data_IF_784810529268
#
_entry.id   IF_784810529268
#
_cell.length_a   1.000
_cell.length_b   1.000
_cell.length_c   1.000
_cell.angle_alpha   90.00
_cell.angle_beta   90.00
_cell.angle_gamma   90.00
#
_symmetry.space_group_name_H-M   'P 1'
#
loop_
_entity.id
_entity.type
_entity.pdbx_description
1 polymer ?
#
# COMPACT_ATOMS: atom_id res chain seq x y z
N UNK A 1 19.67 13.37 -37.74
CA UNK A 1 18.14 13.09 -37.24
C UNK A 1 18.27 12.90 -35.54
N UNK A 2 17.63 13.94 -34.84
CA UNK A 2 17.55 13.77 -33.58
C UNK A 2 17.03 12.49 -32.95
N UNK A 3 17.37 11.49 -32.38
CA UNK A 3 16.89 10.57 -32.09
C UNK A 3 16.12 10.54 -30.81
N UNK A 4 14.83 10.14 -30.66
CA UNK A 4 13.95 11.26 -29.90
C UNK A 4 14.39 10.28 -28.51
N UNK A 5 14.25 10.91 -27.00
CA UNK A 5 14.73 10.45 -26.14
C UNK A 5 14.21 8.94 -25.43
N UNK A 6 13.23 8.50 -26.03
CA UNK A 6 12.69 7.22 -25.77
C UNK A 6 13.39 5.86 -27.24
N UNK A 7 13.94 6.50 -27.85
CA UNK A 7 14.55 5.82 -28.66
C UNK A 7 15.81 4.93 -28.20
N UNK A 8 16.21 5.37 -27.05
CA UNK A 8 17.24 5.17 -26.47
C UNK A 8 17.49 3.86 -25.74
N UNK A 9 16.12 2.82 -25.66
CA UNK A 9 16.58 1.68 -25.00
C UNK A 9 15.78 0.85 -25.62
N UNK A 10 15.82 -0.37 -25.92
CA UNK A 10 15.38 -1.56 -26.21
C UNK A 10 14.30 -2.63 -25.23
N UNK A 11 14.42 -2.37 -24.05
CA UNK A 11 14.00 -3.18 -23.02
C UNK A 11 13.87 -2.12 -21.82
N UNK A 12 12.44 -2.31 -21.20
CA UNK A 12 12.34 -1.88 -19.69
C UNK A 12 12.53 -2.74 -19.09
N UNK A 13 12.85 -2.69 -17.88
CA UNK A 13 12.93 -3.85 -16.75
C UNK A 13 11.91 -2.96 -15.29
N UNK A 14 11.08 -3.59 -15.09
CA UNK A 14 10.50 -2.67 -13.82
C UNK A 14 11.10 -3.90 -12.64
N UNK A 15 11.27 -3.55 -11.65
CA UNK A 15 11.63 -4.01 -10.46
C UNK A 15 10.47 -3.41 -9.59
N UNK A 16 9.22 -3.88 -8.57
CA UNK A 16 8.09 -3.71 -8.22
C UNK A 16 8.07 -4.21 -6.55
N UNK A 17 8.91 -3.46 -5.88
CA UNK A 17 8.43 -3.45 -4.23
C UNK A 17 6.68 -3.21 -4.08
N UNK A 18 7.53 -3.73 -2.29
CA UNK A 18 6.25 -3.49 -1.63
C UNK A 18 6.86 -2.90 -0.49
N UNK A 19 6.38 -2.52 0.61
CA UNK A 19 5.01 -1.45 0.79
C UNK A 19 6.16 0.00 1.54
N UNK A 20 6.73 0.62 0.44
CA UNK A 20 7.11 2.25 1.39
C UNK A 20 7.07 3.51 0.65
N UNK A 21 6.87 4.44 1.53
CA UNK A 21 6.31 5.75 1.08
C UNK A 21 7.93 6.49 0.41
N UNK A 22 7.73 7.58 0.07
CA UNK A 22 9.09 8.20 -0.58
C UNK A 22 10.10 8.53 0.80
N UNK A 23 9.28 9.28 1.80
CA UNK A 23 10.15 9.82 2.94
C UNK A 23 11.05 8.61 3.81
N UNK A 24 10.53 7.78 4.02
CA UNK A 24 10.93 7.01 4.65
C UNK A 24 12.13 5.69 3.95
N UNK A 25 12.20 6.26 2.72
CA UNK A 25 12.98 5.57 2.55
C UNK A 25 14.48 6.83 1.05
N UNK A 26 13.89 7.28 0.71
CA UNK A 26 14.53 8.20 0.37
C UNK A 26 14.35 10.03 0.63
N UNK A 27 13.30 10.41 1.67
CA UNK A 27 13.75 11.52 2.18
C UNK A 27 14.56 12.33 2.60
N UNK A 28 15.37 11.37 3.33
CA UNK A 28 16.81 11.84 3.75
C UNK A 28 18.07 11.90 2.76
N UNK A 29 17.49 11.71 1.50
CA UNK A 29 19.10 11.24 0.01
C UNK A 29 19.67 12.41 0.16
N UNK A 30 19.31 13.69 -0.16
CA UNK A 30 20.19 14.87 0.18
C UNK A 30 20.02 15.57 1.66
N UNK A 31 20.61 15.09 2.94
CA UNK A 31 20.46 15.79 4.10
C UNK A 31 22.03 17.01 3.93
N UNK A 32 22.63 16.32 3.12
CA UNK A 32 24.03 16.62 3.25
C UNK A 32 23.83 17.80 2.23
N UNK A 33 22.81 18.17 1.43
CA UNK A 33 22.98 19.64 0.51
C UNK A 33 21.87 19.04 -0.80
N UNK A 34 21.11 19.59 -1.18
CA UNK A 34 20.66 19.32 -2.41
C UNK A 34 21.95 19.92 -3.87
N UNK A 35 21.38 19.11 -5.06
CA UNK A 35 22.74 19.34 -6.23
C UNK A 35 22.19 21.13 -6.25
N UNK A 36 23.16 21.52 -6.95
CA UNK A 36 23.15 22.83 -7.48
C UNK A 36 21.70 23.10 -8.09
N UNK A 37 21.23 23.83 -8.46
CA UNK A 37 20.22 24.60 -9.14
C UNK A 37 19.12 23.65 -9.45
N UNK A 38 18.88 22.62 -8.23
CA UNK A 38 18.11 21.51 -8.02
C UNK A 38 16.80 21.76 -6.92
N UNK A 39 15.87 21.47 -6.97
CA UNK A 39 15.20 21.08 -5.75
C UNK A 39 15.12 20.12 -5.15
N UNK A 40 14.40 19.52 -4.01
CA UNK A 40 14.02 18.03 -3.55
C UNK A 40 12.74 18.19 -2.97
N UNK A 41 11.83 17.36 -2.58
CA UNK A 41 11.01 17.41 -1.91
C UNK A 41 10.99 16.25 -1.05
N UNK A 42 12.22 16.15 -0.10
CA UNK A 42 12.55 15.34 1.11
C UNK A 42 12.71 16.33 2.47
N UNK A 43 13.45 15.19 3.21
CA UNK A 43 13.62 15.92 4.61
C UNK A 43 14.62 16.82 5.23
N UNK A 44 15.52 17.48 4.29
CA UNK A 44 16.37 18.30 4.78
C UNK A 44 15.83 19.57 5.10
N UNK A 45 14.95 20.04 5.23
CA UNK A 45 14.88 21.67 5.19
C UNK A 45 14.06 21.81 6.12
N UNK A 46 13.27 20.88 6.87
CA UNK A 46 12.02 21.19 8.09
C UNK A 46 12.25 20.23 9.15
N UNK A 47 11.83 20.18 10.09
CA UNK A 47 11.54 19.54 11.45
C UNK A 47 10.16 18.83 11.18
N UNK A 48 9.94 17.46 10.83
CA UNK A 48 8.47 17.22 10.52
C UNK A 48 8.18 16.65 11.95
N UNK A 49 7.53 16.27 12.32
CA UNK A 49 6.51 15.85 13.44
C UNK A 49 4.71 15.66 13.33
N UNK A 50 4.56 14.55 13.80
CA UNK A 50 3.06 14.08 13.97
C UNK A 50 2.64 14.65 15.51
N UNK A 51 1.36 15.12 15.67
CA UNK A 51 0.37 14.43 17.16
C UNK A 51 0.97 13.63 17.55
N UNK A 52 0.63 13.88 18.81
CA UNK A 52 0.03 12.32 19.88
C UNK A 52 -1.57 12.41 20.23
N UNK A 53 -1.94 11.87 19.97
CA UNK A 53 -3.08 11.87 20.40
C UNK A 53 -3.37 11.85 22.03
N UNK A 54 -4.33 12.39 22.26
CA UNK A 54 -4.50 12.42 23.77
C UNK A 54 -5.04 11.12 24.93
N UNK A 55 -5.67 10.49 23.57
CA UNK A 55 -6.02 8.73 24.01
C UNK A 55 -5.00 8.01 23.84
N UNK A 56 -4.04 8.23 23.59
CA UNK A 56 -2.51 7.67 23.66
C UNK A 56 -1.94 7.23 25.30
N UNK A 57 -1.79 6.00 25.68
CA UNK A 57 -0.81 5.20 26.70
C UNK A 57 -0.14 6.24 27.34
N UNK A 58 -0.24 7.20 28.27
CA UNK A 58 0.99 7.58 28.47
C UNK A 58 1.55 8.93 27.68
N UNK A 59 0.59 9.88 27.06
CA UNK A 59 1.18 10.56 26.35
C UNK A 59 1.46 11.99 26.84
N UNK A 60 1.56 11.97 28.01
CA UNK A 60 1.95 13.33 28.95
C UNK A 60 3.26 13.36 29.46
N UNK A 61 4.19 12.30 29.66
CA UNK A 61 4.99 12.14 30.59
C UNK A 61 6.08 11.73 30.24
N UNK A 62 6.60 11.53 28.51
CA UNK A 62 8.03 11.31 28.24
C UNK A 62 8.30 12.03 27.22
N UNK A 63 7.61 12.96 26.38
CA UNK A 63 7.72 14.09 25.18
C UNK A 63 7.84 15.20 25.92
N UNK A 64 8.24 16.41 26.16
CA UNK A 64 7.84 17.45 26.98
C UNK A 64 7.08 18.44 25.57
N UNK A 65 6.48 18.05 24.44
CA UNK A 65 5.65 18.57 23.63
C UNK A 65 4.78 17.87 23.25
N UNK A 66 4.21 16.88 22.95
CA UNK A 66 3.17 16.11 22.62
C UNK A 66 3.30 15.90 21.09
N UNK A 67 4.67 15.75 20.43
CA UNK A 67 4.47 15.17 18.70
C UNK A 67 6.11 14.17 19.42
N UNK A 68 6.04 12.87 18.18
CA UNK A 68 7.27 12.91 17.33
C UNK A 68 7.60 13.31 16.70
N UNK A 69 9.33 13.24 16.52
CA UNK A 69 10.20 13.72 15.41
C UNK A 69 10.10 12.66 14.22
N UNK A 70 10.74 13.06 13.30
CA UNK A 70 11.25 11.85 12.34
C UNK A 70 12.67 11.77 12.97
N UNK A 71 13.14 10.70 13.13
CA UNK A 71 14.08 10.14 13.45
C UNK A 71 14.93 9.08 12.69
N UNK A 72 16.18 8.67 12.87
CA UNK A 72 16.89 7.57 11.62
C UNK A 72 16.46 6.09 12.16
N UNK A 73 16.07 5.37 11.00
CA UNK A 73 15.46 3.89 11.41
C UNK A 73 16.23 3.35 12.57
N UNK A 74 16.02 2.28 13.73
CA UNK A 74 16.90 1.68 14.58
C UNK A 74 17.59 0.05 13.81
N UNK A 75 16.59 -0.34 12.92
CA UNK A 75 16.33 -1.47 12.48
C UNK A 75 15.70 -1.59 11.08
N UNK A 76 16.36 -2.68 10.20
CA UNK A 76 15.60 -2.98 8.85
C UNK A 76 14.41 -3.71 8.39
N UNK A 77 14.11 -4.00 9.67
CA UNK A 77 12.68 -4.64 9.82
C UNK A 77 11.45 -3.44 10.16
N UNK A 78 11.96 -2.39 10.27
CA UNK A 78 11.00 -1.24 10.91
C UNK A 78 9.89 -0.17 9.28
N UNK A 79 8.95 -0.13 10.07
CA UNK A 79 8.47 -0.22 10.97
C UNK A 79 7.86 -1.48 11.40
N UNK A 80 7.77 -1.89 12.19
CA UNK A 80 7.28 -2.80 12.98
C UNK A 80 6.12 -2.96 14.16
N UNK A 81 5.29 -3.89 14.58
CA UNK A 81 4.53 -4.50 12.81
C UNK A 81 3.85 -3.37 11.75
N UNK A 82 3.59 -4.05 11.01
CA UNK A 82 3.12 -3.81 9.78
C UNK A 82 1.78 -2.33 10.44
N UNK A 83 2.01 -1.41 9.65
CA UNK A 83 1.11 -0.08 9.61
C UNK A 83 -0.35 -0.46 8.93
N UNK A 84 -1.40 0.33 9.12
CA UNK A 84 -2.53 0.34 8.59
C UNK A 84 -2.34 0.58 7.22
N UNK A 85 -2.83 0.28 6.02
CA UNK A 85 -2.35 0.67 4.81
C UNK A 85 -4.04 0.95 3.84
N UNK A 86 -5.24 0.34 4.51
CA UNK A 86 -6.40 0.19 3.89
C UNK A 86 -6.87 1.67 4.10
N UNK A 87 -7.94 1.81 3.03
CA UNK A 87 -7.97 3.56 2.63
C UNK A 87 -8.58 3.97 3.81
N UNK A 88 -9.35 3.53 4.74
CA UNK A 88 -9.92 3.90 6.32
C UNK A 88 -8.70 4.00 6.79
N UNK A 89 -7.40 3.49 6.73
CA UNK A 89 -6.10 4.45 8.08
C UNK A 89 -5.54 5.45 6.80
N UNK A 90 -5.57 4.93 5.56
CA UNK A 90 -4.43 6.44 4.88
C UNK A 90 -5.63 7.21 4.70
N UNK A 91 -6.74 7.85 5.09
CA UNK A 91 -7.41 8.53 5.82
C UNK A 91 -7.22 9.34 6.90
N UNK A 92 -6.77 8.66 7.88
CA UNK A 92 -6.49 8.97 9.00
C UNK A 92 -5.16 9.74 8.98
N UNK A 93 -3.90 9.05 8.43
CA UNK A 93 -2.63 9.35 8.18
C UNK A 93 -2.54 10.74 7.26
N UNK A 94 -3.58 11.31 6.44
CA UNK A 94 -3.22 12.54 5.33
C UNK A 94 -4.20 13.34 6.37
N UNK A 95 -5.24 12.95 7.51
CA UNK A 95 -6.17 14.06 7.89
C UNK A 95 -6.02 14.25 9.48
N UNK A 96 -5.14 13.35 10.45
CA UNK A 96 -5.35 13.17 11.03
C UNK A 96 -6.65 13.06 12.26
N UNK A 97 -7.94 12.52 11.43
CA UNK A 97 -9.11 12.47 11.77
C UNK A 97 -9.33 10.76 12.12
N UNK A 98 -9.49 10.64 12.83
CA UNK A 98 -10.41 9.49 12.74
C UNK A 98 -11.99 9.31 13.78
N UNK A 99 -12.74 8.54 13.65
CA UNK A 99 -14.93 9.03 13.70
C UNK A 99 -14.09 7.85 14.96
N UNK A 100 -14.96 8.84 16.08
CA UNK A 100 -15.37 8.32 17.15
C UNK A 100 -15.50 6.37 17.06
N UNK A 101 -16.73 5.95 16.58
CA UNK A 101 -16.72 4.66 16.33
C UNK A 101 -15.96 3.52 15.73
N UNK A 102 -14.84 4.26 15.21
CA UNK A 102 -13.17 3.90 14.57
C UNK A 102 -12.21 3.37 15.30
N UNK A 103 -12.50 4.03 16.53
CA UNK A 103 -11.49 3.93 17.57
C UNK A 103 -11.02 2.64 18.01
N UNK A 104 -10.16 2.00 17.74
CA UNK A 104 -9.60 0.49 18.25
C UNK A 104 -10.30 -0.20 17.74
N UNK A 105 -10.78 -0.03 16.47
CA UNK A 105 -11.62 -0.75 15.56
C UNK A 105 -10.98 -1.61 14.57
N UNK A 106 -10.93 -3.07 13.94
CA UNK A 106 -10.49 -3.17 12.77
C UNK A 106 -11.40 -2.76 11.44
N UNK A 107 -10.17 -2.43 10.36
CA UNK A 107 -10.34 -2.37 9.34
C UNK A 107 -11.91 -2.70 8.72
N UNK A 108 -12.26 -4.13 8.89
CA UNK A 108 -13.31 -4.69 7.87
C UNK A 108 -14.63 -4.77 8.89
N UNK A 109 -14.67 -3.55 10.01
CA UNK A 109 -16.15 -3.29 10.37
C UNK A 109 -15.45 -2.11 11.09
N UNK A 110 -15.09 -1.06 10.38
CA UNK A 110 -15.17 0.46 10.61
C UNK A 110 -16.01 0.92 9.66
N UNK A 111 -16.59 1.77 9.67
CA UNK A 111 -18.28 2.35 9.62
C UNK A 111 -17.35 3.62 8.57
N UNK A 112 -18.29 3.76 7.40
CA UNK A 112 -18.59 5.22 6.74
C UNK A 112 -18.71 6.68 7.59
N UNK A 113 -17.58 7.76 8.03
CA UNK A 113 -17.55 7.73 6.03
C UNK A 113 -15.85 7.82 6.04
N UNK A 114 -15.62 6.56 7.22
CA UNK A 114 -14.35 5.88 6.89
C UNK A 114 -12.96 6.62 7.59
N UNK A 115 -13.30 7.50 8.15
CA UNK A 115 -12.42 8.56 8.98
C UNK A 115 -11.77 9.67 7.96
N UNK A 116 -13.13 9.36 7.13
CA UNK A 116 -12.57 11.24 5.51
C UNK A 116 -13.19 12.40 6.81
N UNK A 117 -12.41 12.99 7.04
CA UNK A 117 -13.37 14.15 7.86
C UNK A 117 -14.53 15.18 6.78
N UNK A 118 -15.06 15.73 7.50
CA UNK A 118 -16.85 16.39 7.17
C UNK A 118 -16.10 17.73 6.18
N UNK A 119 -14.97 18.41 6.38
CA UNK A 119 -14.31 19.40 5.64
C UNK A 119 -12.77 19.12 4.84
N UNK A 120 -13.30 19.41 3.27
CA UNK A 120 -11.99 18.77 2.38
C UNK A 120 -10.80 19.62 2.40
N UNK A 121 -10.30 19.68 3.40
CA UNK A 121 -9.13 20.99 3.49
C UNK A 121 -7.25 19.85 2.81
N UNK A 122 -6.87 20.51 2.51
CA UNK A 122 -5.94 20.14 1.80
C UNK A 122 -5.31 19.07 2.96
N UNK A 123 -5.03 17.68 2.35
CA UNK A 123 -4.36 17.02 3.53
C UNK A 123 -3.31 17.27 4.30
N UNK A 124 -3.26 17.10 6.25
CA UNK A 124 -1.85 17.42 7.05
C UNK A 124 -0.57 16.96 6.54
N UNK A 125 -0.88 15.62 6.27
CA UNK A 125 0.36 14.80 6.44
C UNK A 125 0.52 14.38 8.02
N UNK A 126 -0.26 14.76 9.37
CA UNK A 126 -0.16 14.42 10.44
C UNK A 126 -0.50 13.21 11.12
N UNK A 127 -1.21 12.49 10.45
CA UNK A 127 -1.71 11.58 11.02
C UNK A 127 -1.30 10.09 11.16
N UNK A 128 -0.20 10.37 10.85
CA UNK A 128 0.01 8.63 11.03
C UNK A 128 0.81 7.96 12.37
N UNK A 129 1.05 9.15 13.19
CA UNK A 129 0.84 8.39 14.78
C UNK A 129 0.20 8.38 15.13
N UNK A 130 -1.36 8.73 14.94
CA UNK A 130 -2.42 8.88 15.22
C UNK A 130 -3.15 6.92 15.02
N UNK A 131 -3.07 7.11 13.84
CA UNK A 131 -3.23 6.06 12.48
C UNK A 131 -2.71 4.33 13.78
N UNK A 132 -1.64 4.62 13.62
CA UNK A 132 -0.32 3.45 13.69
C UNK A 132 -1.11 3.19 15.46
N UNK A 133 -1.09 4.05 16.11
CA UNK A 133 -1.76 4.08 17.71
C UNK A 133 -2.70 2.89 17.42
N UNK A 134 -3.44 2.92 16.72
CA UNK A 134 -5.09 2.71 16.04
C UNK A 134 -4.79 1.09 15.83
N UNK A 135 -3.99 1.22 14.64
CA UNK A 135 -3.41 -0.45 14.29
C UNK A 135 -2.73 -1.30 15.19
N UNK A 136 -1.54 -0.90 16.26
CA UNK A 136 -1.15 -1.25 17.42
C UNK A 136 -2.00 -1.88 18.28
N UNK A 137 -3.07 -1.22 18.67
CA UNK A 137 -4.35 -1.49 19.68
C UNK A 137 -4.90 -2.81 18.99
N UNK A 138 -5.56 -2.58 17.79
CA UNK A 138 -5.99 -3.71 17.10
C UNK A 138 -5.41 -5.07 16.94
N UNK A 139 -4.42 -4.59 16.24
CA UNK A 139 -3.59 -5.88 15.77
C UNK A 139 -2.87 -6.78 16.61
N UNK A 140 -2.46 -6.33 17.40
CA UNK A 140 -1.33 -6.90 18.83
C UNK A 140 -2.06 -6.76 20.05
N UNK A 141 -3.62 -6.79 19.93
CA UNK A 141 -4.45 -6.77 21.05
C UNK A 141 -3.83 -6.00 22.17
N UNK A 142 -3.19 -4.87 22.37
CA UNK A 142 -2.04 -4.16 23.06
C UNK A 142 -3.11 -3.91 24.18
N UNK A 143 -2.74 -4.77 25.68
CA UNK A 143 -3.95 -4.31 27.10
C UNK A 143 -2.33 -4.53 27.85
N UNK A 144 -1.72 -3.56 28.29
CA UNK A 144 -2.38 -1.65 28.37
C UNK A 144 -2.14 -1.62 27.53
N UNK A 145 -2.63 0.09 26.64
CA UNK A 145 -2.49 0.38 24.97
C UNK A 145 -0.59 0.57 25.15
N UNK A 146 -0.76 0.59 23.35
CA UNK A 146 0.64 1.09 23.17
C UNK A 146 1.66 2.14 23.63
N UNK A 147 2.77 1.89 24.24
CA UNK A 147 3.41 3.21 24.99
C UNK A 147 4.14 3.97 23.19
N UNK A 148 4.72 4.64 24.14
CA UNK A 148 5.57 5.70 22.74
C UNK A 148 6.89 5.03 22.00
N UNK A 149 7.38 4.38 22.59
CA UNK A 149 8.64 3.46 22.07
C UNK A 149 7.90 2.35 21.25
N UNK A 150 6.63 1.98 21.23
CA UNK A 150 6.15 0.94 20.28
C UNK A 150 5.40 1.80 19.08
N UNK A 151 4.59 3.11 19.17
CA UNK A 151 4.51 3.86 18.37
C UNK A 151 5.48 4.94 17.20
N UNK A 152 6.07 5.42 18.17
CA UNK A 152 7.26 6.34 17.53
C UNK A 152 7.72 5.48 16.20
N UNK A 153 8.18 4.96 15.99
CA UNK A 153 8.84 3.94 15.11
C UNK A 153 8.25 4.28 13.28
N UNK A 154 6.80 4.13 13.81
CA UNK A 154 6.37 4.94 12.65
C UNK A 154 6.78 6.62 11.64
N UNK A 155 7.68 6.93 12.57
CA UNK A 155 8.59 8.11 12.09
C UNK A 155 9.79 8.25 11.71
N UNK A 156 10.20 6.49 11.82
CA UNK A 156 11.65 6.06 11.54
C UNK A 156 11.78 6.56 10.13
N UNK A 157 12.77 7.01 9.56
CA UNK A 157 13.07 7.20 8.09
C UNK A 157 14.61 6.39 8.12
N UNK A 158 15.05 5.60 6.75
CA UNK A 158 16.07 5.28 6.79
C UNK A 158 17.13 6.46 6.23
N UNK A 159 18.60 6.36 6.68
CA UNK A 159 19.26 7.07 6.00
C UNK A 159 20.01 6.60 4.79
N UNK A 160 20.80 7.70 3.64
CA UNK A 160 21.34 7.29 2.69
C UNK A 160 22.56 5.56 3.24
N UNK A 161 23.20 5.92 4.56
CA UNK A 161 24.27 4.91 4.33
C UNK A 161 22.94 3.28 5.11
N UNK A 162 22.19 3.04 5.75
CA UNK A 162 20.99 1.87 5.44
C UNK A 162 20.54 1.49 4.14
N UNK A 163 20.24 2.40 3.17
CA UNK A 163 19.33 2.21 2.33
C UNK A 163 20.73 2.56 0.95
N UNK A 164 21.78 2.44 1.35
CA UNK A 164 22.67 2.77 0.46
C UNK A 164 22.76 2.34 -1.00
N UNK A 165 22.09 1.31 -1.71
CA UNK A 165 21.83 0.55 -2.76
C UNK A 165 21.05 1.96 -3.69
N UNK A 166 19.77 1.95 -3.01
CA UNK A 166 18.75 2.73 -3.73
C UNK A 166 18.92 3.97 -3.15
N UNK A 167 19.42 4.56 -2.37
CA UNK A 167 20.24 5.70 -3.00
C UNK A 167 21.28 6.50 -3.58
N UNK A 168 22.23 5.72 -3.27
CA UNK A 168 23.21 5.54 -4.56
C UNK A 168 22.57 5.64 -5.95
N UNK A 169 22.02 5.03 -6.75
CA UNK A 169 21.13 4.67 -7.54
C UNK A 169 20.40 5.72 -8.21
N UNK A 170 19.65 6.37 -6.58
CA UNK A 170 18.85 7.61 -7.33
C UNK A 170 19.82 8.75 -7.29
N UNK A 171 21.00 8.86 -6.34
CA UNK A 171 22.25 10.06 -6.45
C UNK A 171 22.75 10.24 -7.97
N UNK A 172 23.51 8.97 -8.81
CA UNK A 172 23.98 8.89 -10.10
C UNK A 172 23.15 8.73 -11.16
N UNK A 173 21.04 8.11 -11.02
CA UNK A 173 20.70 8.50 -12.18
C UNK A 173 19.51 9.41 -11.84
N UNK A 174 18.38 8.81 -12.00
CA UNK A 174 17.01 9.44 -11.69
C UNK A 174 16.20 8.61 -10.47
N UNK A 175 15.79 9.91 -9.87
CA UNK A 175 14.92 9.58 -8.82
C UNK A 175 13.78 11.08 -9.17
N UNK A 176 12.55 10.38 -8.97
CA UNK A 176 11.71 11.14 -8.55
C UNK A 176 10.48 11.22 -7.66
N UNK A 177 10.86 12.59 -6.74
CA UNK A 177 10.26 13.38 -5.67
C UNK A 177 8.49 13.55 -5.23
N UNK A 178 7.81 13.32 -6.55
CA UNK A 178 6.02 13.52 -6.94
C UNK A 178 6.16 12.66 -7.02
N UNK A 179 6.48 11.46 -7.36
CA UNK A 179 6.01 9.91 -8.06
C UNK A 179 4.80 9.27 -7.04
N UNK A 180 3.37 9.10 -6.79
CA UNK A 180 2.64 8.65 -5.76
C UNK A 180 1.93 7.27 -6.43
N UNK A 181 1.35 6.66 -5.21
CA UNK A 181 0.59 5.69 -5.90
C UNK A 181 -0.69 5.93 -6.14
N UNK A 182 -1.29 5.45 -7.09
CA UNK A 182 -2.85 5.68 -8.05
C UNK A 182 -3.68 6.01 -6.98
N UNK A 183 -4.10 4.86 -6.08
CA UNK A 183 -5.23 5.08 -4.97
C UNK A 183 -4.69 5.04 -3.55
N UNK A 184 -5.12 5.87 -2.32
CA UNK A 184 -4.73 5.87 -1.41
C UNK A 184 -5.02 4.66 -0.12
N UNK A 185 -4.37 3.93 -1.00
CA UNK A 185 -5.08 1.91 -0.58
C UNK A 185 -3.43 1.37 -0.93
N UNK A 186 -4.58 0.23 -0.82
CA UNK A 186 -3.36 -1.31 -0.85
C UNK A 186 -3.06 -1.49 -2.23
N UNK A 187 -1.71 -2.40 -2.02
CA UNK A 187 -1.29 -3.02 -3.20
C UNK A 187 -1.85 -3.97 -4.72
N UNK A 188 -3.10 -4.51 -3.88
CA UNK A 188 -3.87 -4.97 -5.24
C UNK A 188 -4.16 -3.57 -6.37
N UNK A 189 -4.95 -2.64 -6.12
CA UNK A 189 -5.35 -1.52 -6.81
C UNK A 189 -4.24 -0.90 -6.81
N UNK A 190 -3.17 -0.35 -6.53
CA UNK A 190 -2.49 0.14 -6.77
C UNK A 190 -1.36 -0.66 -8.68
N UNK A 191 -0.97 -1.54 -8.10
CA UNK A 191 -0.40 -2.73 -9.08
C UNK A 191 -1.99 -3.05 -10.26
N UNK A 192 -3.10 -2.55 -9.84
CA UNK A 192 -4.01 -2.87 -11.22
C UNK A 192 -4.27 -1.56 -12.18
N UNK A 193 -3.87 -0.75 -11.29
CA UNK A 193 -3.21 0.74 -12.18
C UNK A 193 -1.98 0.89 -12.67
N UNK A 194 -1.25 0.30 -12.05
CA UNK A 194 0.22 0.55 -13.22
C UNK A 194 -0.04 -0.69 -13.67
N UNK A 195 -1.09 -1.61 -14.51
CA UNK A 195 -1.20 -2.41 -15.38
C UNK A 195 -2.41 -1.99 -16.36
N UNK A 196 -3.32 -1.45 -16.02
CA UNK A 196 -4.45 -0.59 -16.91
C UNK A 196 -4.66 0.50 -16.46
N UNK A 197 -3.84 2.13 -15.78
CA UNK A 197 -4.72 3.03 -15.38
C UNK A 197 -5.59 3.21 -14.35
N UNK A 198 -6.38 2.25 -14.25
CA UNK A 198 -7.56 1.85 -12.79
C UNK A 198 -7.47 0.54 -12.45
N UNK A 199 -8.50 0.31 -11.48
CA UNK A 199 -8.93 -0.31 -10.29
C UNK A 199 -9.73 -1.01 -10.25
N UNK A 200 -10.92 -0.39 -11.66
CA UNK A 200 -12.40 -0.76 -11.81
C UNK A 200 -13.22 -0.18 -10.75
N UNK A 201 -12.82 1.40 -10.04
CA UNK A 201 -13.41 1.69 -9.14
C UNK A 201 -13.00 0.74 -7.84
N UNK A 202 -12.40 0.22 -7.69
CA UNK A 202 -12.03 -0.33 -6.90
C UNK A 202 -11.09 0.27 -5.68
N UNK A 203 -10.72 0.13 -4.51
CA UNK A 203 -9.88 0.82 -3.34
C UNK A 203 -9.28 -0.49 -2.53
N UNK A 204 -9.89 -1.27 -2.28
CA UNK A 204 -10.08 -2.04 -1.21
C UNK A 204 -9.48 -3.81 -2.06
N UNK A 205 -8.10 -4.25 -1.19
CA UNK A 205 -7.67 -5.59 -1.31
C UNK A 205 -9.14 -6.73 -1.45
N UNK A 206 -9.03 -7.22 -2.18
CA UNK A 206 -9.89 -8.92 -1.86
C UNK A 206 -9.96 -9.74 -1.36
N UNK A 207 -11.06 -9.42 -0.30
CA UNK A 207 -11.22 -10.32 1.15
C UNK A 207 -11.28 -12.11 0.91
N UNK A 208 -10.37 -12.57 1.33
CA UNK A 208 -9.98 -14.30 1.13
C UNK A 208 -10.89 -14.87 2.46
N UNK A 209 -12.41 -14.54 2.04
CA UNK A 209 -12.88 -15.06 2.84
C UNK A 209 -12.84 -17.15 2.65
N UNK A 210 -12.19 -17.52 3.90
CA UNK A 210 -12.91 -18.75 4.22
C UNK A 210 -13.84 -19.05 3.96
N UNK A 211 -14.29 -20.38 3.17
CA UNK A 211 -15.78 -20.59 2.86
C UNK A 211 -16.03 -21.55 4.25
N UNK A 212 -16.02 -20.77 5.92
CA UNK A 212 -16.52 -21.44 6.94
C UNK A 212 -17.57 -20.62 7.20
N UNK A 213 -18.49 -19.88 7.02
CA UNK A 213 -19.19 -18.79 7.27
C UNK A 213 -20.84 -19.17 6.08
N UNK A 214 -20.76 -19.92 5.54
CA UNK A 214 -21.80 -20.29 4.64
C UNK A 214 -22.94 -21.55 5.31
N UNK A 215 -23.21 -21.60 6.63
CA UNK A 215 -24.25 -22.05 7.55
C UNK A 215 -24.65 -20.69 8.45
N UNK A 216 -25.10 -20.13 8.64
CA UNK A 216 -26.92 -20.28 8.87
C UNK A 216 -27.85 -19.73 9.05
N UNK A 217 -28.31 -18.78 7.45
CA UNK A 217 -29.42 -17.94 7.41
C UNK A 217 -30.57 -18.97 6.74
N UNK A 218 -31.09 -20.38 6.56
CA UNK A 218 -31.95 -20.80 6.91
C UNK A 218 -33.42 -20.60 7.69
N UNK A 219 -34.06 -19.71 7.45
CA UNK A 219 -35.50 -19.57 8.18
C UNK A 219 -36.31 -20.21 7.30
N UNK A 220 -36.85 -21.33 8.42
CA UNK A 220 -37.92 -22.44 7.16
C UNK A 220 -39.32 -21.66 7.99
N UNK A 221 -40.04 -21.42 6.89
CA UNK A 221 -41.29 -21.05 7.51
C UNK A 221 -42.13 -22.01 7.20
N UNK A 222 -42.84 -22.72 8.27
CA UNK A 222 -44.40 -24.01 8.81
C UNK A 222 -44.52 -22.91 9.75
N UNK A 223 -46.38 -22.89 9.41
CA UNK A 223 -47.07 -23.27 10.06
C UNK A 223 -47.85 -23.43 11.30
N UNK A 224 -48.75 -22.10 12.06
CA UNK A 224 -49.55 -23.05 13.16
C UNK A 224 -49.42 -23.91 14.09
N UNK A 225 -49.56 -23.63 15.48
CA UNK A 225 -50.73 -23.71 16.64
C UNK A 225 -50.15 -22.73 17.70
N UNK A 226 -51.43 -22.06 18.23
CA UNK A 226 -50.86 -21.10 20.10
C UNK A 226 -51.03 -21.88 20.71
N UNK A 227 -49.64 -21.35 22.04
CA UNK A 227 -49.49 -21.88 23.01
C UNK A 227 -49.23 -20.52 23.83
N UNK A 228 -49.93 -20.40 24.40
CA UNK A 228 -49.85 -19.05 25.62
C UNK A 228 -48.65 -19.73 26.90
N UNK A 229 -47.69 -18.92 26.84
CA UNK A 229 -47.17 -18.58 28.64
C UNK A 229 -46.67 -17.25 28.61
N UNK A 230 -46.88 -16.89 29.90
CA UNK A 230 -47.07 -15.06 30.39
C UNK A 230 -45.12 -15.66 30.96
N UNK A 231 -44.45 -15.23 30.72
CA UNK A 231 -43.43 -14.13 31.99
C UNK A 231 -42.82 -12.65 31.59
N UNK A 232 -43.41 -12.01 32.81
CA UNK A 232 -42.97 -10.92 33.04
C UNK A 232 -41.78 -10.44 34.01
N UNK A 233 -40.89 -10.01 33.34
CA UNK A 233 -39.89 -9.35 34.01
C UNK A 233 -39.41 -7.90 34.30
N UNK A 234 -40.04 -7.34 34.78
CA UNK A 234 -39.57 -5.86 34.98
C UNK A 234 -38.14 -5.49 35.60
N UNK A 235 -37.58 -4.69 35.48
CA UNK A 235 -36.37 -4.00 35.66
C UNK A 235 -36.26 -2.88 35.79
N UNK A 236 -36.38 -1.57 36.41
CA UNK A 236 -36.58 -0.35 35.88
C UNK A 236 -35.49 0.36 37.01
N UNK A 237 -34.76 1.38 35.79
CA UNK A 237 -33.71 2.16 36.39
C UNK A 237 -34.37 3.85 36.35
N UNK A 238 -34.95 4.46 37.40
CA UNK A 238 -35.19 6.21 37.26
C UNK A 238 -33.85 6.59 37.63
N UNK A 239 -33.56 7.90 36.61
CA UNK A 239 -33.11 8.82 36.84
C UNK A 239 -34.10 9.83 36.07
N UNK A 240 -34.85 10.89 36.77
CA UNK A 240 -35.93 11.92 36.27
C UNK A 240 -35.17 12.90 36.94
N UNK A 241 -34.44 14.37 35.97
CA UNK A 241 -34.70 15.88 35.97
C UNK A 241 -34.53 16.31 34.84
N UNK A 242 -35.72 17.36 35.28
CA UNK A 242 -37.02 17.84 34.36
C UNK A 242 -36.75 19.78 34.16
N UNK A 243 -36.89 19.86 32.85
CA UNK A 243 -37.08 21.39 32.05
C UNK A 243 -36.24 21.74 31.24
N UNK A 244 -36.22 21.94 30.10
CA UNK A 244 -37.47 22.62 29.64
C UNK A 244 -37.29 22.59 27.85
N UNK A 245 -38.57 21.98 26.83
CA UNK A 245 -38.33 21.91 25.59
C UNK A 245 -38.51 23.44 25.07
N UNK A 246 -37.34 23.51 24.11
CA UNK A 246 -37.85 24.45 22.97
C UNK A 246 -37.92 23.80 21.57
N UNK A 247 -39.22 23.57 21.01
CA UNK A 247 -38.94 23.42 19.53
C UNK A 247 -38.61 23.84 18.50
N UNK A 248 -37.28 23.50 17.99
CA UNK A 248 -36.56 24.33 16.98
C UNK A 248 -37.26 23.37 15.80
N UNK A 249 -38.40 23.54 14.75
CA UNK A 249 -37.77 22.70 13.54
C UNK A 249 -37.08 23.07 12.66
N UNK A 250 -36.03 22.63 12.41
CA UNK A 250 -35.43 22.34 11.11
C UNK A 250 -35.62 21.34 10.27
N UNK A 251 -36.24 21.88 9.30
CA UNK A 251 -36.40 21.22 8.34
C UNK A 251 -35.41 20.60 7.37
N UNK A 252 -35.00 18.92 8.20
CA UNK A 252 -34.08 18.55 6.95
C UNK A 252 -34.11 18.25 5.62
N UNK A 253 -34.38 18.54 4.69
CA UNK A 253 -33.92 18.62 3.19
C UNK A 253 -33.33 16.99 3.30
N UNK A 254 -34.49 15.96 2.34
CA UNK A 254 -33.81 15.05 2.45
C UNK A 254 -32.59 14.75 1.95
N UNK A 255 -31.48 14.40 2.24
CA UNK A 255 -30.58 13.22 1.45
C UNK A 255 -31.10 12.05 1.27
N UNK A 256 -31.30 11.73 0.76
CA UNK A 256 -32.08 10.44 -0.22
C UNK A 256 -30.48 9.32 0.35
N UNK A 257 -31.15 8.60 1.18
CA UNK A 257 -30.47 6.86 1.35
C UNK A 257 -29.98 6.45 0.29
N UNK A 258 -28.96 6.83 -0.41
CA UNK A 258 -28.22 6.06 -1.65
C UNK A 258 -26.75 5.64 -1.28
N UNK A 259 -26.57 5.42 -0.08
CA UNK A 259 -24.87 4.63 0.74
C UNK A 259 -25.37 3.67 1.51
N UNK A 260 -25.82 2.63 0.71
CA UNK A 260 -25.74 1.01 1.11
C UNK A 260 -25.49 0.38 -0.03
N UNK A 261 -23.88 0.14 -0.22
CA UNK A 261 -23.35 -0.88 -0.55
C UNK A 261 -21.82 -0.31 -0.34
N UNK A 262 -21.73 -1.22 1.13
CA UNK A 262 -19.95 -1.60 1.01
C UNK A 262 -20.44 -3.07 0.10
N UNK A 263 -19.50 -3.18 -0.78
CA UNK A 263 -19.32 -4.42 -1.46
C UNK A 263 -17.83 -5.35 -0.82
N UNK A 264 -18.39 -5.88 0.19
CA UNK A 264 -17.58 -6.81 0.39
C UNK A 264 -17.31 -7.99 -0.71
N UNK A 265 -16.01 -8.16 -1.14
CA UNK A 265 -16.08 -8.83 -2.30
C UNK A 265 -15.84 -10.27 -1.81
N UNK A 266 -16.73 -11.78 -2.26
CA UNK A 266 -16.55 -12.73 -1.79
C UNK A 266 -15.52 -13.63 -2.06
N UNK A 267 -14.82 -13.47 -3.40
CA UNK A 267 -13.81 -13.94 -3.60
C UNK A 267 -12.79 -12.95 -4.99
N UNK A 268 -11.31 -13.60 -4.80
CA UNK A 268 -10.54 -12.98 -5.55
C UNK A 268 -11.36 -13.20 -7.30
N UNK A 269 -11.79 -14.35 -7.70
CA UNK A 269 -11.70 -14.49 -9.10
C UNK A 269 -13.29 -12.58 -9.12
N UNK A 270 -14.12 -12.53 -8.38
CA UNK A 270 -15.19 -11.65 -8.77
C UNK A 270 -14.56 -10.32 -8.57
N UNK A 271 -13.55 -10.13 -7.93
CA UNK A 271 -12.81 -8.84 -7.94
C UNK A 271 -11.67 -8.72 -9.17
N UNK A 272 -11.48 -9.60 -9.68
CA UNK A 272 -10.48 -9.73 -10.94
C UNK A 272 -11.47 -8.82 -12.17
N UNK A 273 -12.58 -10.07 -11.88
CA UNK A 273 -13.57 -9.34 -13.15
C UNK A 273 -14.17 -8.34 -13.26
N UNK A 274 -13.66 -7.01 -11.99
CA UNK A 274 -14.64 -6.32 -11.73
C UNK A 274 -13.27 -5.24 -12.47
N UNK A 275 -12.25 -5.61 -11.60
CA UNK A 275 -10.47 -4.51 -11.77
C UNK A 275 -10.59 -4.71 -13.58
N UNK A 276 -11.43 -6.30 -14.36
CA UNK A 276 -10.80 -6.00 -15.78
C UNK A 276 -11.84 -6.24 -16.78
N UNK A 277 -12.08 -5.02 -16.78
CA UNK A 277 -13.19 -4.38 -17.81
C UNK A 277 -12.62 -3.87 -19.30
N UNK A 278 -11.07 -3.54 -19.17
CA UNK A 278 -11.06 -2.84 -20.26
C UNK A 278 -9.57 -3.43 -20.58
N UNK A 279 -8.75 -3.41 -21.70
CA UNK A 279 -7.08 -3.77 -21.92
C UNK A 279 -6.58 -3.34 -20.75
N UNK A 280 -5.83 -4.48 -20.39
CA UNK A 280 -4.02 -4.44 -19.71
C UNK A 280 -3.06 -3.92 -20.84
N UNK A 281 -2.12 -3.46 -19.72
CA UNK A 281 -0.67 -3.28 -20.44
C UNK A 281 -0.33 -4.32 -21.32
N UNK A 282 -0.43 -5.67 -20.70
CA UNK A 282 -0.19 -6.65 -21.28
C UNK A 282 -0.96 -7.14 -22.84
N UNK A 283 -2.32 -7.03 -22.68
CA UNK A 283 -2.71 -7.00 -24.08
C UNK A 283 -2.47 -6.29 -24.81
N UNK A 284 -1.95 -5.14 -24.44
CA UNK A 284 -1.77 -3.96 -25.36
C UNK A 284 -0.28 -4.04 -26.08
N UNK A 285 0.81 -4.81 -25.19
CA UNK A 285 2.14 -5.87 -25.61
C UNK A 285 1.47 -6.76 -26.77
N UNK A 286 0.57 -7.85 -26.47
CA UNK A 286 0.35 -8.75 -27.05
C UNK A 286 0.39 -8.14 -28.53
N UNK A 287 -0.75 -7.54 -28.63
CA UNK A 287 -1.61 -6.58 -29.98
C UNK A 287 -0.42 -6.28 -30.46
N UNK A 288 0.57 -5.83 -30.17
CA UNK A 288 1.86 -4.70 -30.43
C UNK A 288 2.80 -6.25 -30.54
N UNK A 289 2.85 -6.90 -30.38
CA UNK A 289 4.01 -7.89 -30.61
C UNK A 289 5.16 -7.69 -30.12
N UNK A 290 4.92 -7.07 -28.94
CA UNK A 290 6.07 -6.91 -28.02
C UNK A 290 6.82 -7.78 -27.02
N UNK A 291 7.23 -8.13 -27.17
CA UNK A 291 7.94 -9.14 -25.88
C UNK A 291 7.79 -9.01 -24.57
N UNK A 292 7.26 -9.71 -23.75
CA UNK A 292 7.14 -9.40 -22.50
C UNK A 292 7.03 -10.60 -21.60
N UNK A 293 7.59 -10.42 -20.13
CA UNK A 293 7.66 -11.80 -19.17
C UNK A 293 7.38 -10.87 -18.11
N UNK A 294 6.89 -11.76 -16.75
CA UNK A 294 7.21 -11.79 -15.63
C UNK A 294 8.24 -12.76 -14.87
N UNK A 295 8.52 -12.53 -14.06
CA UNK A 295 9.79 -13.16 -13.25
C UNK A 295 9.39 -12.32 -11.77
N UNK A 296 9.14 -13.68 -10.83
CA UNK A 296 9.07 -13.74 -9.42
C UNK A 296 9.22 -14.96 -8.77
N UNK A 297 9.25 -14.70 -7.97
CA UNK A 297 9.87 -16.22 -6.58
C UNK A 297 9.23 -17.16 -6.93
N UNK A 298 10.07 -18.06 -6.65
CA UNK A 298 9.80 -19.47 -6.57
C UNK A 298 9.51 -20.35 -5.43
N UNK A 299 8.29 -20.40 -5.07
CA UNK A 299 8.41 -21.08 -3.48
C UNK A 299 8.89 -22.59 -3.85
N UNK A 300 9.68 -23.05 -2.50
CA UNK A 300 10.19 -24.60 -2.77
C UNK A 300 9.32 -25.67 -2.40
N UNK A 301 9.12 -26.37 -3.06
CA UNK A 301 8.26 -27.52 -3.44
C UNK A 301 7.40 -28.49 -2.20
N UNK A 302 6.33 -27.86 -2.13
CA UNK A 302 5.42 -28.44 -1.20
C UNK A 302 5.82 -29.86 -0.37
N UNK A 303 5.20 -30.34 0.72
CA UNK A 303 5.82 -31.36 1.29
C UNK A 303 5.20 -32.84 0.50
N UNK A 304 4.28 -32.54 -0.32
CA UNK A 304 3.62 -33.52 -1.36
C UNK A 304 5.02 -33.60 -2.48
N UNK A 305 6.24 -33.33 -2.86
CA UNK A 305 7.23 -33.33 -3.75
C UNK A 305 6.67 -32.81 -5.44
N UNK A 306 5.48 -32.62 -6.02
CA UNK A 306 5.45 -32.88 -7.18
C UNK A 306 5.47 -31.25 -8.02
N UNK A 307 5.07 -30.22 -7.25
CA UNK A 307 5.04 -29.10 -8.26
C UNK A 307 5.81 -27.96 -7.36
N UNK A 308 6.55 -27.24 -8.35
CA UNK A 308 7.10 -26.10 -7.95
C UNK A 308 6.40 -24.74 -8.33
N UNK A 309 6.06 -23.90 -7.11
CA UNK A 309 5.08 -22.74 -7.68
C UNK A 309 5.71 -21.57 -7.71
N UNK A 310 5.34 -20.83 -8.34
CA UNK A 310 5.72 -19.17 -8.77
C UNK A 310 4.81 -18.61 -8.33
N UNK A 311 5.12 -17.99 -7.29
CA UNK A 311 4.45 -16.93 -6.46
C UNK A 311 4.03 -15.56 -7.52
N UNK A 312 2.96 -15.06 -7.69
CA UNK A 312 3.59 -13.43 -8.74
C UNK A 312 1.69 -12.81 -8.43
N UNK A 313 1.87 -11.83 -8.05
CA UNK A 313 0.83 -11.06 -7.30
C UNK A 313 0.13 -10.28 -8.58
N UNK A 314 1.57 -10.32 -9.37
CA UNK A 314 0.67 -9.90 -11.02
C UNK A 314 -0.42 -10.41 -11.57
N UNK A 315 0.41 -11.82 -11.63
CA UNK A 315 -0.55 -12.63 -12.17
C UNK A 315 -1.68 -13.11 -11.20
N UNK A 316 -1.52 -13.01 -9.90
CA UNK A 316 -3.15 -13.34 -9.02
C UNK A 316 -3.76 -11.60 -9.94
N UNK A 317 -3.42 -10.60 -9.82
CA UNK A 317 -4.49 -9.47 -10.74
C UNK A 317 -5.06 -9.66 -11.79
N UNK A 318 -4.15 -10.10 -12.69
CA UNK A 318 -5.29 -10.96 -13.93
C UNK A 318 -5.49 -12.43 -14.20
N UNK A 319 -5.88 -12.63 -12.93
CA UNK A 319 -7.25 -13.44 -13.09
C UNK A 319 -7.60 -14.73 -13.14
N UNK A 320 -5.75 -15.45 -13.09
CA UNK A 320 -6.32 -16.95 -13.53
C UNK A 320 -6.18 -17.51 -14.91
N UNK A 321 -7.06 -16.81 -15.67
CA UNK A 321 -8.08 -16.79 -16.77
C UNK A 321 -7.17 -16.51 -17.73
N UNK A 322 -6.27 -15.77 -17.62
CA UNK A 322 -5.17 -15.26 -19.01
C UNK A 322 -4.13 -16.55 -19.22
N UNK A 323 -5.15 -17.71 -19.65
CA UNK A 323 -4.01 -18.71 -19.96
C UNK A 323 -3.32 -18.37 -21.31
N UNK A 324 -2.52 -17.45 -21.17
CA UNK A 324 -0.80 -16.72 -21.90
C UNK A 324 -0.10 -17.08 -21.29
N UNK A 325 -0.11 -18.51 -21.96
CA UNK A 325 0.80 -19.57 -21.65
C UNK A 325 2.75 -19.03 -21.49
N UNK A 326 3.32 -19.76 -20.57
CA UNK A 326 4.59 -19.47 -19.93
C UNK A 326 5.40 -18.24 -19.99
N UNK A 327 4.60 -16.80 -19.56
CA UNK A 327 5.27 -15.56 -19.46
C UNK A 327 5.33 -15.54 -17.68
N UNK A 328 5.27 -15.81 -16.84
CA UNK A 328 5.27 -15.93 -15.80
C UNK A 328 6.72 -17.31 -15.38
N UNK A 329 7.35 -16.76 -14.87
CA UNK A 329 9.10 -17.83 -14.94
C UNK A 329 9.70 -17.44 -13.26
N UNK A 330 10.47 -18.45 -13.05
CA UNK A 330 11.03 -17.79 -11.93
C UNK A 330 12.14 -16.71 -11.85
N UNK A 331 12.33 -15.92 -10.83
CA UNK A 331 13.37 -14.84 -10.95
C UNK A 331 14.96 -15.29 -11.82
N UNK A 332 14.75 -16.74 -11.31
CA UNK A 332 16.12 -16.93 -11.96
C UNK A 332 16.16 -17.04 -13.81
N UNK A 333 15.33 -17.27 -13.91
CA UNK A 333 14.98 -17.07 -15.48
C UNK A 333 15.01 -15.93 -16.31
N UNK A 334 15.70 -14.50 -15.02
CA UNK A 334 15.50 -13.22 -15.83
C UNK A 334 17.17 -13.26 -16.05
N UNK A 335 17.75 -13.95 -14.59
CA UNK A 335 19.30 -13.50 -15.28
C UNK A 335 20.28 -14.51 -15.73
N UNK A 336 19.17 -15.47 -16.43
CA UNK A 336 19.50 -16.72 -17.69
C UNK A 336 18.92 -15.62 -19.15
N UNK A 337 17.57 -15.33 -19.46
CA UNK A 337 17.72 -14.39 -20.44
C UNK A 337 18.67 -13.42 -20.54
N UNK A 338 19.07 -12.20 -19.71
CA UNK A 338 20.16 -11.65 -19.87
C UNK A 338 21.69 -12.08 -20.21
N UNK A 339 22.04 -13.66 -20.06
CA UNK A 339 22.84 -13.90 -19.79
C UNK A 339 23.02 -14.59 -21.57
N UNK A 340 21.85 -14.99 -21.66
CA UNK A 340 21.85 -15.30 -23.63
C UNK A 340 21.51 -14.75 -24.15
N UNK A 341 21.12 -13.48 -24.18
CA UNK A 341 20.31 -12.53 -24.92
C UNK A 341 19.20 -12.41 -25.30
N UNK A 342 18.10 -13.09 -24.24
CA UNK A 342 17.33 -13.53 -24.46
C UNK A 342 16.24 -12.13 -23.53
N UNK A 343 16.46 -11.37 -23.48
CA UNK A 343 15.83 -10.31 -22.57
C UNK A 343 14.31 -9.72 -23.35
N UNK A 344 13.10 -9.96 -22.31
CA UNK A 344 12.07 -9.35 -23.47
C UNK A 344 12.19 -8.36 -23.25
N UNK A 345 11.23 -7.23 -24.57
CA UNK A 345 11.31 -5.87 -24.55
C UNK A 345 10.86 -5.59 -23.22
N UNK A 346 9.49 -5.81 -22.82
CA UNK A 346 9.40 -5.75 -21.13
C UNK A 346 9.61 -6.92 -20.23
N UNK A 347 10.06 -6.49 -18.89
CA UNK A 347 10.54 -7.37 -18.04
C UNK A 347 9.77 -6.85 -16.77
N UNK A 348 8.96 -7.54 -16.18
CA UNK A 348 8.65 -7.08 -14.91
C UNK A 348 8.61 -8.11 -13.78
N UNK A 349 9.50 -7.35 -12.90
CA UNK A 349 9.88 -8.37 -11.64
C UNK A 349 9.14 -8.25 -10.29
N UNK A 350 8.99 -9.44 -10.01
CA UNK A 350 8.46 -9.12 -7.97
C UNK A 350 9.28 -10.10 -7.12
N UNK A 351 9.79 -9.45 -6.02
CA UNK A 351 10.56 -9.57 -4.62
C UNK A 351 9.38 -11.33 -4.19
N UNK A 352 10.37 -12.11 -3.32
CA UNK A 352 9.88 -12.67 -2.76
C UNK A 352 9.12 -12.53 -1.09
N UNK A 353 7.84 -12.86 -1.17
CA UNK A 353 7.02 -12.20 -0.17
C UNK A 353 6.98 -13.44 0.99
N UNK A 354 7.52 -13.99 1.02
CA UNK A 354 7.40 -15.46 2.02
C UNK A 354 8.76 -15.55 2.83
N UNK A 355 8.84 -15.80 4.13
CA UNK A 355 10.16 -16.14 5.01
C UNK A 355 10.87 -15.21 5.30
N UNK A 356 12.25 -14.66 4.91
CA UNK A 356 12.87 -13.60 4.51
C UNK A 356 12.36 -13.13 3.20
N UNK A 357 11.46 -12.17 3.29
CA UNK A 357 11.08 -11.41 2.10
C UNK A 357 11.77 -10.38 1.99
N UNK A 358 11.64 -9.89 0.57
CA UNK A 358 12.61 -9.12 0.17
C UNK A 358 11.86 -8.35 -0.33
N UNK A 359 10.54 -7.89 -0.27
CA UNK A 359 10.38 -6.75 -1.01
C UNK A 359 9.99 -5.73 -0.35
N UNK A 360 10.73 -5.55 0.66
CA UNK A 360 10.31 -4.13 1.59
C UNK A 360 9.85 -4.21 2.03
N UNK A 361 8.31 -5.00 2.56
CA UNK A 361 7.33 -4.90 2.92
C UNK A 361 7.11 -4.78 4.41
N UNK A 362 6.92 -3.85 5.49
CA UNK A 362 6.86 -3.85 6.90
C UNK A 362 6.41 -5.60 7.58
N UNK A 363 6.99 -6.31 8.33
CA UNK A 363 6.34 -7.61 8.62
C UNK A 363 5.14 -7.06 9.44
N UNK A 364 4.06 -8.07 9.32
CA UNK A 364 2.91 -8.23 10.16
C UNK A 364 3.65 -8.61 11.58
N UNK A 365 2.44 -8.23 12.39
CA UNK A 365 2.42 -8.76 14.07
C UNK A 365 2.27 -10.51 14.03
N UNK A 366 0.96 -10.61 13.35
CA UNK A 366 0.32 -11.82 12.76
C UNK A 366 0.01 -12.01 11.32
N UNK A 367 0.06 -13.10 11.45
CA UNK A 367 -0.13 -13.48 9.66
C UNK A 367 -0.86 -15.20 10.17
N UNK A 368 -2.08 -15.70 9.27
CA UNK A 368 -2.70 -16.56 9.14
C UNK A 368 -1.98 -17.93 8.98
N UNK A 369 -2.10 -18.46 9.76
CA UNK A 369 -0.91 -19.80 9.40
C UNK A 369 -1.05 -20.64 8.09
N UNK A 370 -1.99 -19.92 7.14
CA UNK A 370 -2.38 -20.63 5.88
C UNK A 370 -1.30 -20.18 4.92
N UNK A 371 -0.58 -18.79 5.03
CA UNK A 371 0.38 -18.36 4.20
C UNK A 371 1.65 -18.48 4.55
N UNK A 372 1.90 -19.51 5.51
CA UNK A 372 3.61 -19.21 6.47
C UNK A 372 3.45 -17.92 7.22
N UNK A 373 4.48 -18.10 8.23
CA UNK A 373 4.91 -17.06 9.35
C UNK A 373 5.37 -15.95 8.28
N UNK A 374 5.19 -14.39 8.33
CA UNK A 374 5.73 -13.28 8.24
C UNK A 374 5.91 -12.87 9.24
N UNK A 375 6.64 -13.39 10.30
CA UNK A 375 7.01 -12.68 11.65
C UNK A 375 7.90 -12.23 11.34
N UNK A 376 8.26 -11.13 12.16
CA UNK A 376 9.73 -9.87 12.46
C UNK A 376 10.56 -10.80 11.71
N UNK A 377 10.90 -10.48 10.25
CA UNK A 377 12.33 -10.61 9.37
C UNK A 377 13.39 -10.41 10.27
N UNK A 378 14.64 -11.22 11.15
CA UNK A 378 15.26 -11.42 11.75
C UNK A 378 16.44 -10.25 10.86
N UNK A 379 16.77 -10.41 9.51
CA UNK A 379 17.41 -9.42 8.96
C UNK A 379 17.01 -8.26 8.76
N UNK A 380 15.39 -8.23 8.34
CA UNK A 380 14.72 -7.09 7.73
C UNK A 380 14.42 -6.81 6.51
N UNK A 381 13.49 -6.52 6.69
CA UNK A 381 12.88 -6.87 4.81
C UNK A 381 13.63 -5.50 3.94
N UNK A 382 13.80 -4.71 4.49
CA UNK A 382 14.78 -3.59 3.88
C UNK A 382 16.12 -3.65 3.07
N UNK A 383 16.52 -4.14 4.02
CA UNK A 383 18.03 -5.05 3.64
C UNK A 383 17.90 -6.05 2.98
N UNK A 384 17.20 -6.69 2.83
CA UNK A 384 17.08 -7.99 1.55
C UNK A 384 16.28 -7.41 0.62
N UNK A 385 15.32 -5.94 0.29
CA UNK A 385 15.21 -5.59 -0.54
C UNK A 385 16.30 -4.73 -1.57
N UNK A 386 17.26 -4.28 -0.38
CA UNK A 386 18.71 -3.40 -0.73
C UNK A 386 19.26 -4.38 -1.44
N UNK A 387 19.69 -5.70 -1.33
CA UNK A 387 20.41 -6.67 -1.85
C UNK A 387 19.49 -7.15 -3.31
N UNK A 388 18.14 -7.48 -3.50
CA UNK A 388 17.13 -7.47 -4.49
C UNK A 388 17.80 -6.33 -5.46
N UNK A 389 18.07 -5.30 -5.00
CA UNK A 389 17.91 -4.27 -5.78
C UNK A 389 19.35 -4.36 -6.68
N UNK A 390 20.40 -4.29 -5.52
CA UNK A 390 21.88 -4.85 -6.30
C UNK A 390 22.14 -5.70 -6.84
N UNK A 391 21.22 -6.69 -6.95
CA UNK A 391 21.30 -7.79 -7.78
C UNK A 391 21.36 -7.76 -9.04
N UNK A 392 19.65 -7.41 -8.97
CA UNK A 392 19.17 -6.76 -10.98
C UNK A 392 20.02 -5.82 -11.00
N UNK A 393 20.36 -4.67 -10.32
CA UNK A 393 21.48 -3.70 -11.07
C UNK A 393 22.17 -4.47 -11.70
N UNK A 394 22.81 -5.05 -10.84
CA UNK A 394 24.46 -5.36 -10.84
C UNK A 394 24.49 -6.52 -12.54
N UNK A 395 23.04 -7.29 -12.26
CA UNK A 395 22.90 -8.62 -13.44
C UNK A 395 22.80 -7.50 -14.66
N UNK A 396 21.90 -6.27 -14.80
CA UNK A 396 21.96 -5.98 -15.96
C UNK A 396 23.06 -4.63 -16.31
N UNK A 397 23.77 -4.52 -15.31
CA UNK A 397 25.15 -3.51 -15.62
C UNK A 397 26.10 -4.66 -16.35
N UNK A 398 25.88 -5.80 -15.93
CA UNK A 398 27.41 -6.72 -16.55
C UNK A 398 26.84 -7.37 -17.78
N UNK A 399 25.37 -7.35 -18.17
CA UNK A 399 25.24 -8.02 -19.26
C UNK A 399 25.46 -7.22 -20.66
N UNK A 400 25.20 -7.65 -21.84
CA UNK A 400 25.66 -7.13 -22.98
C UNK A 400 24.13 -6.42 -23.38
N UNK A 401 23.08 -5.79 -22.47
CA UNK A 401 22.01 -5.18 -22.27
C UNK A 401 22.50 -3.91 -21.59
N UNK A 402 23.51 -3.61 -21.06
CA UNK A 402 23.60 -2.59 -20.09
C UNK A 402 23.14 -1.09 -20.93
N UNK A 403 23.52 -0.95 -21.96
CA UNK A 403 23.38 0.15 -22.76
C UNK A 403 21.67 0.63 -23.92
N UNK A 404 20.79 -1.12 -23.26
CA UNK A 404 19.64 -1.05 -23.88
C UNK A 404 18.48 -1.16 -23.24
N UNK A 405 18.71 -0.60 -21.83
CA UNK A 405 18.06 -0.80 -20.97
C UNK A 405 17.21 0.09 -19.99
N UNK A 406 16.17 0.09 -19.99
CA UNK A 406 15.39 1.27 -18.69
C UNK A 406 15.31 0.56 -17.63
N UNK A 407 16.05 0.35 -16.39
CA UNK A 407 15.39 -0.05 -15.45
C UNK A 407 14.93 0.42 -14.46
N UNK A 408 13.72 0.46 -14.04
CA UNK A 408 12.64 0.96 -13.07
C UNK A 408 12.52 0.18 -12.19
N UNK A 409 12.89 1.10 -10.79
CA UNK A 409 12.25 0.64 -9.74
C UNK A 409 11.68 1.24 -8.65
N UNK A 410 10.37 0.40 -8.29
CA UNK A 410 9.53 1.43 -7.35
C UNK A 410 8.27 0.48 -6.75
N UNK A 411 7.98 1.23 -5.83
CA UNK A 411 6.98 0.56 -4.87
C UNK A 411 5.42 0.52 -5.28
N UNK A 412 4.65 -0.48 -5.24
CA UNK A 412 3.11 -0.18 -5.67
C UNK A 412 2.31 1.09 -4.62
N UNK A 413 2.82 1.11 -3.49
CA UNK A 413 1.95 1.54 -2.33
C UNK A 413 3.17 2.33 -1.52
N UNK A 414 2.87 3.14 -0.11
CA UNK A 414 3.14 3.64 0.86
C UNK A 414 3.49 3.05 1.71
N UNK A 415 2.27 1.81 2.34
CA UNK A 415 2.23 0.93 3.65
C UNK A 415 2.07 1.42 5.01
N UNK A 416 1.16 2.65 5.15
CA UNK A 416 1.24 3.53 5.94
C UNK A 416 2.82 4.06 6.62
N UNK A 417 3.64 3.50 6.05
CA UNK A 417 5.36 4.33 6.27
C UNK A 417 4.51 6.19 5.96
N UNK A 418 5.45 6.92 6.71
CA UNK A 418 5.46 8.53 6.97
C UNK A 418 5.62 8.57 5.38
N UNK A 419 4.97 10.00 5.26
CA UNK A 419 5.41 11.09 3.59
C UNK A 419 4.99 12.42 4.88
N UNK A 420 5.83 13.18 4.19
CA UNK A 420 5.41 14.79 4.29
C UNK A 420 4.55 15.55 3.34
N UNK A 421 4.64 14.88 1.94
CA UNK A 421 3.91 15.88 0.69
C UNK A 421 2.56 14.93 0.93
N UNK A 422 1.36 16.45 0.78
CA UNK A 422 0.10 15.85 0.33
C UNK A 422 -0.31 15.27 -0.87
N UNK A 423 -1.06 14.62 -1.53
CA UNK A 423 -0.91 14.02 -2.52
C UNK A 423 -1.76 14.70 -3.54
N UNK A 424 -1.90 15.33 -4.28
CA UNK A 424 -2.02 15.93 -5.57
C UNK A 424 -3.74 15.29 -5.95
N UNK A 425 -4.07 16.80 -6.51
CA UNK A 425 -5.19 16.21 -7.20
C UNK A 425 -5.51 15.61 -8.34
N UNK A 426 -5.74 14.99 -8.63
CA UNK A 426 -6.13 13.88 -10.22
C UNK A 426 -7.46 13.74 -11.22
N UNK A 427 -7.39 13.71 -12.38
CA UNK A 427 -8.96 13.06 -13.38
C UNK A 427 -8.80 11.47 -12.43
N UNK A 428 -10.36 11.50 -12.40
CA UNK A 428 -10.77 9.99 -12.35
C UNK A 428 -10.30 9.59 -13.72
N UNK A 429 -9.98 8.00 -13.64
CA UNK A 429 -9.63 7.38 -14.44
C UNK A 429 -10.96 6.86 -15.35
N UNK A 430 -12.20 6.58 -14.91
CA UNK A 430 -13.05 6.46 -15.63
C UNK A 430 -14.47 6.90 -14.97
N UNK A 431 -15.20 6.29 -15.26
CA UNK A 431 -16.57 7.04 -14.66
C UNK A 431 -17.63 5.95 -13.78
N UNK A 432 -16.88 5.19 -13.24
CA UNK A 432 -17.00 3.88 -12.15
C UNK A 432 -17.33 4.97 -10.68
N UNK A 433 -18.52 4.49 -10.19
CA UNK A 433 -19.32 4.58 -8.68
C UNK A 433 -17.69 4.27 -8.03
N UNK A 434 -16.79 5.34 -7.14
CA UNK A 434 -15.73 4.65 -6.52
C UNK A 434 -16.24 4.05 -4.69
N UNK A 435 -15.62 2.69 -4.56
CA UNK A 435 -15.56 2.14 -3.44
C UNK A 435 -15.51 2.63 -2.48
N UNK A 436 -16.23 2.48 -1.45
CA UNK A 436 -16.11 3.55 -0.30
C UNK A 436 -16.57 4.83 -0.34
N UNK A 437 -17.06 5.55 -1.10
CA UNK A 437 -17.01 6.65 -1.46
C UNK A 437 -15.95 7.38 -2.21
N UNK A 438 -15.22 6.86 -2.64
CA UNK A 438 -13.70 7.42 -3.08
C UNK A 438 -13.90 8.23 -4.42
N UNK A 439 -13.95 9.26 -5.23
CA UNK A 439 -14.36 9.80 -6.03
C UNK A 439 -13.07 9.41 -7.41
N UNK A 440 -11.44 9.33 -7.17
CA UNK A 440 -10.95 9.24 -7.48
C UNK A 440 -10.07 10.54 -8.02
N UNK A 441 -10.00 11.85 -7.50
CA UNK A 441 -9.64 12.93 -7.64
C UNK A 441 -8.49 13.68 -6.99
N UNK A 442 -8.08 12.70 -6.34
CA UNK A 442 -6.52 12.62 -5.68
C UNK A 442 -5.71 11.48 -6.02
N UNK A 443 -4.03 11.37 -6.05
CA UNK A 443 -3.93 10.35 -5.58
C UNK A 443 -3.50 9.75 -4.68
N UNK A 444 -2.63 9.02 -4.22
CA UNK A 444 -2.49 8.12 -3.29
C UNK A 444 -0.84 8.63 -2.53
N UNK A 445 -0.17 8.48 -1.36
CA UNK A 445 0.82 8.87 -0.44
C UNK A 445 2.08 8.43 -1.84
N UNK A 446 2.72 9.23 -2.06
CA UNK A 446 4.52 9.12 -2.63
C UNK A 446 5.12 8.14 -2.16
N UNK A 447 5.41 7.36 -3.35
CA UNK A 447 6.44 6.14 -3.27
C UNK A 447 7.83 6.51 -3.98
N UNK A 448 8.55 5.81 -3.87
CA UNK A 448 10.26 5.41 -4.68
C UNK A 448 9.88 5.38 -5.91
N UNK A 449 10.33 6.15 -6.86
CA UNK A 449 10.66 5.91 -8.49
C UNK A 449 12.05 6.05 -8.67
N UNK A 450 12.88 5.35 -8.95
CA UNK A 450 14.22 5.56 -9.47
C UNK A 450 14.46 5.07 -10.77
N UNK A 451 14.90 5.92 -11.99
CA UNK A 451 15.16 4.94 -13.40
C UNK A 451 16.50 4.94 -13.38
N UNK A 452 16.67 4.07 -13.77
CA UNK A 452 18.57 3.49 -14.24
C UNK A 452 18.60 3.30 -16.03
N UNK A 453 19.54 3.82 -16.49
CA UNK A 453 20.03 3.71 -18.10
C UNK A 453 21.41 4.54 -18.17
N UNK A 454 21.96 3.87 -19.19
CA UNK A 454 23.29 4.67 -19.28
C UNK A 454 23.05 6.09 -20.29
N UNK A 455 22.00 5.74 -20.59
CA UNK A 455 21.49 7.40 -21.48
C UNK A 455 20.89 8.46 -20.22
N UNK A 456 20.63 7.94 -18.94
CA UNK A 456 19.86 9.19 -17.76
C UNK A 456 21.62 9.25 -17.07
N UNK A 457 21.72 10.83 -17.28
CA UNK A 457 22.60 10.90 -16.36
C UNK A 457 22.18 11.43 -14.88
N UNK A 458 22.62 11.61 -13.92
CA UNK A 458 22.48 12.53 -12.55
C UNK A 458 21.07 14.02 -12.69
N UNK A 459 19.74 13.31 -12.75
CA UNK A 459 18.43 14.34 -13.11
C UNK A 459 17.80 13.82 -11.76
N UNK A 460 17.40 15.16 -11.20
CA UNK A 460 15.99 15.07 -10.27
C UNK A 460 15.02 15.75 -11.23
N UNK A 461 13.92 14.89 -11.02
CA UNK A 461 12.89 15.23 -11.86
C UNK A 461 11.14 15.78 -10.98
N UNK A 462 10.82 17.02 -11.19
CA UNK A 462 9.98 17.36 -10.66
C UNK A 462 8.86 17.76 -11.04
N UNK A 463 8.72 16.31 -12.40
CA UNK A 463 7.18 16.76 -13.36
C UNK A 463 5.89 15.74 -11.92
N UNK A 464 4.78 16.60 -12.28
CA UNK A 464 4.10 15.87 -11.50
C UNK A 464 3.60 14.52 -12.14
N UNK A 465 3.62 13.51 -12.07
CA UNK A 465 3.35 12.32 -12.49
C UNK A 465 1.92 11.11 -11.94
#
# INVERSE_FOLDING_TARGET
>A
MDRYPLDCFDHVVVLMLENRSFDNLLGLLYQEGVPRDKQFSGLQDIHFSNPIPSRAANGCYQSVDFYTEINDSVAYHQPFPDPGEVYQHVNTQLYNHINEENIGVTEEVMQPPFNLPSSHSTPSMKGFVNDYINTLQVQCEYQPLPTYNDYKVIMQCFTPKQVNVLATLAKEFSVFDHWHSSVPSQTWCNRAFWHAASSGGLVLNPTVISAKNQHQDTIPATTNHPQTTTNTTTSTITTAYSTTTTTTTVTSTQFSNTISKTKHYTSFEEWSRQVWTKPTLFDRLDDNKISWRVYAHQLPLSESGNTKFTFSLTYFIHGFYCKKAKKLNPIEKFYQDLGNGCLPQYSFLEPNYFGQHNDQHPSAAKVPHSFGSDERTHLGTVLLGEELIWQVYTAVKNSAYKDKVLLVITHDEHGGCFDHVPPPNTVAPDECDGQLGFDFKRLGVRVPMVMISSYIHAMLDFSAY
#
